data_IF_907386818429
#
_entry.id   IF_907386818429
#
_cell.length_a   1.000
_cell.length_b   1.000
_cell.length_c   1.000
_cell.angle_alpha   90.00
_cell.angle_beta   90.00
_cell.angle_gamma   90.00
#
_symmetry.space_group_name_H-M   'P 1'
#
loop_
_entity.id
_entity.type
_entity.pdbx_description
1 polymer ?
#
# COMPACT_ATOMS: atom_id res chain seq x y z
N UNK A 1 37.31 6.71 68.17
CA UNK A 1 35.99 5.65 67.76
C UNK A 1 34.99 6.03 67.03
N UNK A 2 34.57 5.22 66.43
CA UNK A 2 32.94 5.35 65.98
C UNK A 2 32.96 6.23 65.29
N UNK A 3 32.42 6.97 64.16
CA UNK A 3 31.09 6.77 63.17
C UNK A 3 29.89 6.99 63.47
N UNK A 4 29.45 8.74 62.90
CA UNK A 4 28.16 9.17 63.23
C UNK A 4 27.88 8.73 61.12
N UNK A 5 27.20 7.45 61.06
CA UNK A 5 26.13 6.97 60.42
C UNK A 5 25.38 8.25 59.67
N UNK A 6 25.80 9.13 58.47
CA UNK A 6 24.78 10.12 58.05
C UNK A 6 24.63 10.03 56.30
N UNK A 7 24.20 8.59 56.07
CA UNK A 7 24.47 8.04 54.18
C UNK A 7 23.56 7.51 54.35
N UNK A 8 22.69 7.57 55.24
CA UNK A 8 21.11 6.69 54.63
C UNK A 8 20.01 6.96 54.91
N UNK A 9 19.56 7.83 54.31
CA UNK A 9 18.12 8.28 53.63
C UNK A 9 17.48 8.98 52.64
N UNK A 10 17.78 8.59 51.67
CA UNK A 10 17.28 9.40 50.34
C UNK A 10 16.34 7.64 50.33
N UNK A 11 14.96 8.34 50.82
CA UNK A 11 14.01 7.20 50.89
C UNK A 11 14.30 6.06 50.00
N UNK A 12 14.16 4.87 49.91
CA UNK A 12 13.55 4.03 49.13
C UNK A 12 12.92 3.84 48.42
N UNK A 13 11.41 4.43 48.98
CA UNK A 13 10.32 4.88 48.46
C UNK A 13 10.43 6.17 47.64
N UNK A 14 11.23 7.42 48.00
CA UNK A 14 11.85 7.99 46.93
C UNK A 14 12.23 7.46 45.22
N UNK A 15 13.06 6.97 45.44
CA UNK A 15 13.89 5.67 44.55
C UNK A 15 12.93 4.85 43.50
N UNK A 16 12.08 4.26 44.44
CA UNK A 16 10.77 3.46 44.05
C UNK A 16 9.75 4.03 42.76
N UNK A 17 9.92 5.15 43.32
CA UNK A 17 8.86 6.26 42.97
C UNK A 17 8.94 6.87 41.81
N UNK A 18 10.49 6.81 41.56
CA UNK A 18 11.19 7.65 40.36
C UNK A 18 11.74 6.66 38.98
N UNK A 19 11.89 5.14 39.33
CA UNK A 19 12.02 3.80 38.63
C UNK A 19 10.45 3.64 38.35
N UNK A 20 9.18 4.07 39.47
CA UNK A 20 7.80 2.87 38.61
C UNK A 20 7.46 4.52 38.17
N UNK A 21 7.20 5.53 38.51
CA UNK A 21 6.64 6.42 38.32
C UNK A 21 7.18 7.43 37.32
N UNK A 22 8.04 7.70 37.59
CA UNK A 22 8.59 8.79 36.91
C UNK A 22 9.70 8.80 35.63
N UNK A 23 10.36 7.71 35.67
CA UNK A 23 11.34 6.59 34.03
C UNK A 23 9.93 6.65 33.39
N UNK A 24 8.66 5.87 33.34
CA UNK A 24 7.86 5.55 32.40
C UNK A 24 6.94 6.72 31.96
N UNK A 25 7.06 7.76 32.55
CA UNK A 25 6.69 9.02 32.22
C UNK A 25 7.12 9.99 31.32
N UNK A 26 8.57 9.49 31.83
CA UNK A 26 9.71 10.41 30.85
C UNK A 26 10.45 9.32 29.88
N UNK A 27 10.29 8.20 29.71
CA UNK A 27 9.85 7.64 28.22
C UNK A 27 8.81 7.76 27.46
N UNK A 28 7.90 7.68 28.25
CA UNK A 28 6.49 8.10 27.49
C UNK A 28 6.70 9.92 26.91
N UNK A 29 7.09 10.75 27.61
CA UNK A 29 7.47 12.07 27.11
C UNK A 29 8.41 12.20 25.91
N UNK A 30 9.30 10.99 26.07
CA UNK A 30 9.99 10.91 24.89
C UNK A 30 9.80 10.84 23.81
N UNK A 31 8.75 9.85 24.27
CA UNK A 31 8.27 8.81 23.01
C UNK A 31 7.17 9.48 22.41
N UNK A 32 6.45 10.80 23.02
CA UNK A 32 5.38 11.74 22.47
C UNK A 32 6.29 12.09 21.42
N UNK A 33 7.68 12.98 22.02
CA UNK A 33 8.78 14.03 21.11
C UNK A 33 8.78 13.35 20.32
N UNK A 34 9.41 12.12 20.07
CA UNK A 34 9.72 11.84 18.82
C UNK A 34 8.74 11.23 17.97
N UNK A 35 7.29 11.12 18.24
CA UNK A 35 6.43 11.33 17.17
C UNK A 35 5.65 12.50 16.93
N UNK A 36 5.85 13.72 17.56
CA UNK A 36 5.71 15.35 17.43
C UNK A 36 6.41 15.36 16.81
N UNK A 37 7.73 15.06 16.59
CA UNK A 37 9.19 15.83 15.71
C UNK A 37 8.82 15.03 14.34
N UNK A 38 9.04 13.58 14.53
CA UNK A 38 7.62 13.28 12.79
C UNK A 38 7.10 13.27 12.46
N UNK A 39 5.82 13.75 13.03
CA UNK A 39 5.17 14.44 12.68
C UNK A 39 5.09 15.90 12.07
N UNK A 40 5.50 16.50 12.51
CA UNK A 40 6.46 17.82 12.20
C UNK A 40 6.75 17.52 10.98
N UNK A 41 7.71 16.64 10.49
CA UNK A 41 8.55 16.69 9.75
C UNK A 41 7.62 16.29 8.23
N UNK A 42 6.85 15.20 8.60
CA UNK A 42 5.90 14.70 7.62
C UNK A 42 4.61 15.80 7.04
N UNK A 43 4.13 16.17 8.09
CA UNK A 43 3.74 17.91 7.78
C UNK A 43 4.17 19.02 6.52
N UNK A 44 5.58 18.74 7.14
CA UNK A 44 6.26 19.55 6.61
C UNK A 44 6.47 19.04 4.78
N UNK A 45 7.11 17.86 4.99
CA UNK A 45 6.69 17.39 3.52
C UNK A 45 5.82 17.60 2.92
N UNK A 46 4.41 17.03 3.35
CA UNK A 46 3.10 17.21 2.48
C UNK A 46 2.71 18.45 2.26
N UNK A 47 3.37 19.18 3.25
CA UNK A 47 3.04 21.01 2.57
C UNK A 47 4.02 21.38 1.25
N UNK A 48 4.82 20.97 1.57
CA UNK A 48 5.87 20.84 0.25
C UNK A 48 5.06 20.66 -0.88
N UNK A 49 4.71 18.92 -0.82
CA UNK A 49 4.06 18.48 -2.03
C UNK A 49 2.63 18.96 -2.69
N UNK A 50 2.16 19.68 -1.66
CA UNK A 50 0.79 20.59 -1.66
C UNK A 50 1.41 21.76 -2.70
N UNK A 51 1.89 22.52 -2.11
CA UNK A 51 2.65 24.03 -3.24
C UNK A 51 2.76 23.27 -4.52
N UNK A 52 3.72 22.10 -4.57
CA UNK A 52 4.47 21.39 -5.98
C UNK A 52 3.03 21.29 -6.93
N UNK A 53 2.87 20.36 -6.03
CA UNK A 53 0.66 19.78 -7.17
C UNK A 53 0.10 21.35 -7.21
N UNK A 54 -0.09 22.25 -6.52
CA UNK A 54 -0.59 23.55 -6.62
C UNK A 54 0.17 24.07 -8.01
N UNK A 55 1.27 24.50 -7.82
CA UNK A 55 2.09 24.97 -9.07
C UNK A 55 1.87 24.25 -10.13
N UNK A 56 1.70 22.84 -10.11
CA UNK A 56 1.65 21.63 -11.25
C UNK A 56 0.38 21.89 -11.73
N UNK A 57 -1.15 22.03 -11.09
CA UNK A 57 -2.22 22.51 -11.66
C UNK A 57 -2.48 23.87 -12.26
N UNK A 58 -1.95 24.85 -11.81
CA UNK A 58 -1.94 26.64 -12.67
C UNK A 58 -1.02 26.20 -13.76
N UNK A 59 -0.07 25.34 -13.81
CA UNK A 59 0.74 25.23 -15.14
C UNK A 59 -0.21 24.55 -16.04
N UNK A 60 -0.91 23.59 -15.45
CA UNK A 60 -1.78 22.69 -16.75
C UNK A 60 -2.71 23.45 -16.53
N UNK A 61 -3.59 24.23 -15.91
CA UNK A 61 -4.37 25.13 -16.71
C UNK A 61 -4.45 26.31 -17.30
N UNK A 62 -3.32 26.54 -17.21
CA UNK A 62 -2.60 27.94 -18.00
C UNK A 62 -2.49 27.02 -19.48
N UNK A 63 -1.83 25.84 -19.61
CA UNK A 63 -2.25 24.84 -20.94
C UNK A 63 -3.09 24.73 -21.65
N UNK A 64 -3.93 24.66 -20.89
CA UNK A 64 -5.43 24.22 -20.86
C UNK A 64 -6.39 25.42 -21.65
N UNK A 65 -5.91 26.50 -21.50
CA UNK A 65 -6.84 27.98 -21.64
C UNK A 65 -7.87 28.13 -21.05
N UNK A 66 -7.75 27.12 -19.90
CA UNK A 66 -9.37 27.55 -19.18
C UNK A 66 -9.59 28.41 -18.71
N UNK A 67 -9.91 29.72 -19.09
CA UNK A 67 -10.06 31.15 -18.31
C UNK A 67 -10.97 31.09 -17.74
N UNK A 68 -11.74 30.12 -17.45
CA UNK A 68 -13.28 30.47 -16.52
C UNK A 68 -13.10 30.15 -15.29
N UNK A 69 -11.61 29.88 -14.68
CA UNK A 69 -11.12 29.53 -13.16
C UNK A 69 -11.22 30.56 -12.59
N UNK A 70 -11.62 31.42 -11.92
CA UNK A 70 -11.02 32.52 -11.49
C UNK A 70 -10.33 32.37 -9.72
N UNK A 71 -9.42 31.71 -9.71
CA UNK A 71 -8.72 31.82 -8.34
C UNK A 71 -8.98 32.83 -7.54
N UNK A 72 -9.96 32.42 -6.84
CA UNK A 72 -9.90 34.22 -5.96
C UNK A 72 -8.74 33.70 -4.76
N UNK A 73 -7.85 34.88 -4.87
CA UNK A 73 -6.91 34.71 -3.77
C UNK A 73 -7.32 34.90 -2.70
N UNK A 74 -8.14 35.51 -2.36
CA UNK A 74 -9.13 36.14 -1.35
C UNK A 74 -9.67 35.04 -0.30
N UNK A 75 -9.00 34.00 0.24
CA UNK A 75 -10.01 33.48 1.89
C UNK A 75 -8.67 32.94 2.57
N UNK A 76 -7.96 33.49 3.36
CA UNK A 76 -7.61 33.22 4.39
C UNK A 76 -8.47 33.21 5.41
N UNK A 77 -9.44 32.18 5.86
CA UNK A 77 -10.06 32.21 7.05
C UNK A 77 -8.78 31.85 7.88
N UNK A 78 -8.66 32.72 8.94
CA UNK A 78 -7.91 32.70 10.26
C UNK A 78 -9.06 31.04 10.81
N UNK A 79 -8.36 30.53 11.71
CA UNK A 79 -7.89 29.90 12.81
C UNK A 79 -9.51 29.46 13.60
N UNK A 80 -9.99 28.39 13.42
CA UNK A 80 -10.82 27.90 14.21
C UNK A 80 -10.33 25.77 14.08
N UNK A 81 -9.61 26.18 15.05
CA UNK A 81 -9.14 24.15 15.42
C UNK A 81 -10.46 23.69 16.69
N UNK A 82 -10.98 23.19 15.47
CA UNK A 82 -12.01 22.22 16.46
C UNK A 82 -11.25 21.05 16.72
N UNK A 83 -10.97 20.56 17.56
CA UNK A 83 -10.46 19.07 18.39
C UNK A 83 -11.68 18.39 18.24
N UNK A 84 -11.50 17.64 16.73
CA UNK A 84 -11.70 16.35 16.51
C UNK A 84 -11.39 15.10 17.00
N UNK A 85 -11.38 14.54 17.83
CA UNK A 85 -10.70 13.83 18.52
C UNK A 85 -10.81 12.07 17.67
N UNK A 86 -9.71 11.90 16.85
CA UNK A 86 -9.48 11.09 15.88
C UNK A 86 -8.92 10.33 16.72
N UNK A 87 -9.99 9.35 17.38
CA UNK A 87 -9.37 7.82 17.45
C UNK A 87 -8.45 7.39 16.31
N UNK A 88 -7.05 6.96 16.64
CA UNK A 88 -5.72 6.74 15.74
C UNK A 88 -6.74 5.35 14.87
N UNK A 89 -7.17 5.01 14.18
CA UNK A 89 -7.41 4.07 13.15
C UNK A 89 -5.80 4.03 12.71
N UNK A 90 -5.41 2.08 12.52
CA UNK A 90 -4.41 2.22 12.12
C UNK A 90 -3.69 2.45 10.74
N UNK A 91 -2.68 3.09 10.71
CA UNK A 91 -2.64 4.10 9.14
C UNK A 91 -2.68 2.91 8.26
N UNK A 92 -2.82 1.87 7.83
CA UNK A 92 -3.17 1.00 6.90
C UNK A 92 -4.59 1.30 6.97
N UNK A 93 -5.52 1.70 7.55
CA UNK A 93 -6.64 1.77 6.85
C UNK A 93 -6.79 3.04 6.04
N UNK A 94 -5.82 3.46 6.35
CA UNK A 94 -5.89 5.23 5.72
C UNK A 94 -5.22 4.90 3.78
N UNK A 95 -4.61 3.91 3.77
CA UNK A 95 -4.71 3.57 2.44
C UNK A 95 -5.72 2.74 1.99
N UNK A 96 -6.02 3.67 0.22
CA UNK A 96 -7.04 2.91 -0.61
C UNK A 96 -7.03 1.67 -0.82
N UNK A 97 -7.73 0.65 -0.18
CA UNK A 97 -7.75 -0.80 -0.66
C UNK A 97 -7.66 -0.89 -2.39
N UNK A 98 -6.50 -1.99 -2.05
CA UNK A 98 -5.62 -2.13 -3.58
C UNK A 98 -6.04 -3.45 -3.97
N UNK A 99 -6.19 -4.82 -2.96
CA UNK A 99 -6.40 -5.78 -3.07
C UNK A 99 -8.21 -5.95 -2.83
N UNK A 100 -8.86 -6.35 -4.20
CA UNK A 100 -10.15 -6.98 -3.62
C UNK A 100 -10.68 -8.48 -4.36
N UNK A 101 -11.63 -8.39 -3.72
CA UNK A 101 -11.86 -9.72 -4.30
C UNK A 101 -13.65 -9.23 -4.63
N UNK A 102 -14.21 -10.52 -5.51
CA UNK A 102 -15.30 -10.41 -6.39
C UNK A 102 -15.87 -11.54 -6.26
N UNK A 103 -17.48 -11.76 -6.70
CA UNK A 103 -18.20 -13.10 -6.85
C UNK A 103 -17.65 -13.79 -8.22
N UNK A 104 -17.54 -14.92 -8.54
CA UNK A 104 -17.41 -15.52 -9.53
C UNK A 104 -17.95 -15.17 -10.82
N UNK A 105 -17.00 -15.10 -12.00
CA UNK A 105 -18.01 -14.71 -13.40
C UNK A 105 -18.22 -13.23 -13.17
N UNK A 106 -17.80 -12.06 -12.56
CA UNK A 106 -18.09 -10.97 -12.82
C UNK A 106 -17.70 -9.97 -14.00
N UNK A 107 -18.10 -9.50 -14.44
CA UNK A 107 -18.00 -8.93 -16.17
C UNK A 107 -16.85 -7.80 -15.80
N UNK A 108 -15.71 -7.98 -16.59
CA UNK A 108 -14.52 -6.67 -16.44
C UNK A 108 -14.86 -5.48 -16.75
N UNK A 109 -16.21 -5.23 -17.44
CA UNK A 109 -16.42 -3.59 -18.06
C UNK A 109 -17.53 -3.49 -16.18
N UNK A 110 -17.46 -4.37 -15.51
CA UNK A 110 -18.22 -3.97 -14.59
C UNK A 110 -17.00 -3.33 -13.50
N UNK A 111 -16.33 -4.44 -13.46
CA UNK A 111 -15.04 -4.00 -12.35
C UNK A 111 -14.27 -2.49 -13.21
N UNK A 112 -14.11 -2.35 -14.52
CA UNK A 112 -13.73 -1.38 -14.81
C UNK A 112 -14.39 -0.20 -14.19
N UNK A 113 -16.05 0.14 -14.79
CA UNK A 113 -16.59 1.07 -14.29
C UNK A 113 -16.49 1.71 -12.74
N UNK A 114 -16.52 0.33 -11.48
CA UNK A 114 -16.34 0.67 -10.40
C UNK A 114 -15.41 1.18 -9.84
N UNK A 115 -14.20 0.21 -10.67
CA UNK A 115 -12.80 1.10 -9.68
C UNK A 115 -12.36 2.03 -10.50
N UNK A 116 -12.98 2.39 -11.87
CA UNK A 116 -12.75 3.72 -12.48
C UNK A 116 -11.53 3.19 -13.52
N UNK A 117 -11.13 2.28 -13.83
CA UNK A 117 -10.17 1.71 -15.04
C UNK A 117 -10.50 1.84 -16.32
N UNK A 118 -9.89 2.24 -17.01
CA UNK A 118 -9.94 2.12 -18.93
C UNK A 118 -9.44 0.70 -19.15
N UNK A 119 -10.03 0.47 -20.20
CA UNK A 119 -9.71 -0.88 -21.06
C UNK A 119 -8.29 -1.27 -21.57
N UNK A 120 -7.58 -0.31 -21.43
CA UNK A 120 -5.97 -0.33 -21.95
C UNK A 120 -5.30 -0.62 -20.95
N UNK A 121 -5.48 -0.24 -19.66
CA UNK A 121 -4.97 -0.77 -18.43
C UNK A 121 -5.82 -1.97 -17.69
N UNK A 122 -6.09 -2.46 -18.14
CA UNK A 122 -6.75 -3.60 -17.20
C UNK A 122 -5.88 -5.35 -17.89
N UNK A 123 -5.41 -5.99 -17.19
CA UNK A 123 -4.77 -7.12 -17.67
C UNK A 123 -5.39 -8.18 -16.72
N UNK A 124 -6.30 -9.33 -17.47
CA UNK A 124 -7.05 -10.13 -17.26
C UNK A 124 -6.11 -12.00 -17.25
N UNK A 125 -5.80 -12.82 -16.42
CA UNK A 125 -5.54 -13.85 -16.13
C UNK A 125 -6.00 -14.82 -15.18
N UNK A 126 -6.01 -15.73 -16.27
CA UNK A 126 -6.33 -17.01 -15.90
C UNK A 126 -5.72 -17.71 -14.33
N UNK A 127 -6.02 -18.12 -13.40
CA UNK A 127 -5.11 -18.70 -12.63
C UNK A 127 -5.49 -20.60 -12.74
N UNK A 128 -6.21 -20.82 -12.79
CA UNK A 128 -7.08 -22.63 -13.35
C UNK A 128 -5.73 -22.98 -14.46
N UNK A 129 -4.63 -21.93 -15.41
CA UNK A 129 -3.85 -22.50 -16.07
C UNK A 129 -2.48 -22.52 -15.23
N UNK A 130 -2.01 -21.94 -13.94
CA UNK A 130 -1.26 -22.18 -13.32
C UNK A 130 -1.20 -23.54 -12.60
N UNK A 131 -0.18 -23.94 -13.10
CA UNK A 131 0.75 -25.46 -12.10
C UNK A 131 2.03 -25.28 -11.66
N UNK A 132 2.71 -24.42 -12.10
CA UNK A 132 3.84 -23.62 -11.54
C UNK A 132 4.16 -22.60 -11.64
N UNK A 133 5.20 -22.74 -10.94
CA UNK A 133 5.63 -20.43 -10.25
C UNK A 133 5.87 -20.00 -12.18
N UNK A 134 6.84 -20.85 -13.18
CA UNK A 134 7.02 -20.76 -13.84
C UNK A 134 5.82 -20.25 -14.96
N UNK A 135 4.65 -21.19 -15.12
CA UNK A 135 3.89 -21.28 -15.90
C UNK A 135 2.99 -19.90 -15.56
N UNK A 136 3.18 -19.37 -13.78
CA UNK A 136 2.26 -18.13 -13.92
C UNK A 136 3.06 -16.89 -14.16
N UNK A 137 4.40 -16.69 -14.04
CA UNK A 137 4.86 -15.71 -14.44
C UNK A 137 5.04 -15.69 -16.07
N UNK A 138 5.30 -16.10 -16.53
CA UNK A 138 4.90 -16.63 -18.27
C UNK A 138 3.33 -16.04 -18.84
N UNK A 139 2.33 -16.43 -18.10
CA UNK A 139 1.50 -15.82 -18.53
C UNK A 139 1.08 -14.28 -17.85
N UNK A 140 1.66 -13.58 -16.70
CA UNK A 140 1.90 -13.02 -16.08
C UNK A 140 2.93 -12.09 -17.70
N UNK A 141 3.21 -12.31 -17.75
CA UNK A 141 4.57 -11.48 -18.86
C UNK A 141 3.92 -11.56 -19.84
N UNK A 142 3.51 -12.32 -20.24
CA UNK A 142 2.56 -12.39 -21.71
C UNK A 142 1.38 -11.23 -21.86
N UNK A 143 0.68 -11.55 -21.11
CA UNK A 143 -0.71 -10.49 -20.49
C UNK A 143 0.24 -9.16 -20.75
N UNK A 144 1.33 -8.89 -20.58
CA UNK A 144 1.49 -7.52 -20.37
C UNK A 144 2.10 -6.97 -21.74
N UNK A 145 3.34 -8.26 -21.71
CA UNK A 145 3.97 -7.94 -23.10
C UNK A 145 2.89 -7.11 -24.76
N UNK A 146 1.98 -8.03 -24.75
CA UNK A 146 0.49 -7.49 -25.09
C UNK A 146 0.53 -6.34 -25.30
N UNK A 147 0.70 -5.14 -24.24
CA UNK A 147 0.43 -3.47 -24.49
C UNK A 147 1.13 -2.86 -23.79
N UNK A 148 2.49 -3.19 -23.43
CA UNK A 148 3.14 -1.71 -23.23
C UNK A 148 5.41 -2.21 -23.46
N UNK A 149 5.61 -3.84 -23.36
CA UNK A 149 7.03 -3.35 -24.47
C UNK A 149 6.75 -5.40 -23.95
N UNK A 150 7.72 -6.00 -24.77
CA UNK A 150 8.41 -7.15 -24.68
C UNK A 150 9.75 -6.84 -23.37
N UNK A 151 8.35 -8.25 -21.84
CA UNK A 151 9.66 -8.25 -20.79
C UNK A 151 9.85 -9.91 -20.75
N UNK A 152 9.50 -10.64 -21.70
CA UNK A 152 9.43 -12.02 -21.89
C UNK A 152 11.04 -12.29 -22.26
N UNK A 153 12.08 -12.96 -21.41
CA UNK A 153 13.35 -13.13 -21.10
C UNK A 153 13.29 -14.27 -22.77
N UNK A 154 14.57 -14.43 -23.13
CA UNK A 154 15.36 -15.33 -23.94
C UNK A 154 14.79 -16.91 -23.36
N UNK A 155 15.14 -16.92 -22.25
CA UNK A 155 15.20 -18.36 -21.34
C UNK A 155 14.25 -17.97 -20.42
N UNK A 156 13.36 -19.48 -20.56
CA UNK A 156 12.37 -19.62 -19.29
C UNK A 156 12.32 -19.70 -18.58
N UNK A 157 14.22 -20.01 -17.92
CA UNK A 157 14.04 -20.25 -16.26
C UNK A 157 13.49 -19.12 -15.02
N UNK A 158 13.23 -19.83 -14.37
CA UNK A 158 12.84 -19.20 -13.21
C UNK A 158 13.17 -17.97 -12.53
N UNK A 159 14.36 -17.92 -12.63
CA UNK A 159 15.69 -17.02 -12.01
C UNK A 159 15.28 -15.96 -13.04
N UNK A 160 15.29 -15.67 -14.32
CA UNK A 160 15.26 -14.85 -15.01
C UNK A 160 13.57 -14.41 -15.43
N UNK A 161 12.96 -15.01 -15.42
CA UNK A 161 11.67 -15.07 -15.41
C UNK A 161 11.27 -14.03 -14.12
N UNK A 162 11.20 -14.36 -12.78
CA UNK A 162 11.50 -13.51 -11.60
C UNK A 162 12.34 -11.72 -11.92
N UNK A 163 13.98 -12.22 -12.70
CA UNK A 163 14.23 -10.71 -12.73
C UNK A 163 13.09 -10.01 -13.70
N UNK A 164 13.08 -10.70 -14.91
CA UNK A 164 12.07 -9.47 -15.77
C UNK A 164 10.78 -9.32 -15.14
N UNK A 165 10.00 -10.05 -14.32
CA UNK A 165 8.70 -9.50 -13.32
C UNK A 165 9.35 -8.53 -12.87
N UNK A 166 10.21 -8.81 -12.16
CA UNK A 166 10.77 -7.73 -10.89
C UNK A 166 10.56 -6.15 -11.72
N UNK A 167 11.46 -6.23 -13.08
CA UNK A 167 11.75 -5.33 -13.91
C UNK A 167 9.88 -4.85 -14.22
N UNK A 168 9.21 -5.59 -14.72
CA UNK A 168 7.86 -5.32 -15.64
C UNK A 168 6.86 -4.64 -14.36
N UNK A 169 7.22 -5.26 -13.16
CA UNK A 169 6.27 -4.88 -12.09
C UNK A 169 6.70 -3.12 -11.34
N UNK A 170 7.70 -3.10 -11.66
CA UNK A 170 8.30 -1.79 -11.15
C UNK A 170 7.93 -0.54 -12.42
N UNK A 171 7.42 -1.10 -13.56
CA UNK A 171 6.93 -0.12 -14.00
C UNK A 171 5.71 -0.20 -14.70
N UNK A 172 4.88 -1.26 -14.25
CA UNK A 172 3.47 -1.43 -14.10
C UNK A 172 3.37 -0.46 -12.26
N UNK A 173 3.72 -0.37 -11.73
CA UNK A 173 3.87 0.47 -10.86
C UNK A 173 4.01 2.24 -10.69
N UNK A 174 4.22 2.09 -11.74
CA UNK A 174 4.24 3.59 -12.38
C UNK A 174 3.04 4.05 -13.12
N UNK A 175 2.24 2.98 -13.21
CA UNK A 175 1.21 3.62 -14.07
C UNK A 175 -0.37 3.26 -13.80
N UNK A 176 -1.14 3.48 -13.99
CA UNK A 176 -3.07 2.59 -13.50
C UNK A 176 -2.89 1.63 -14.01
N UNK A 177 -2.77 0.26 -13.55
CA UNK A 177 -3.36 -1.35 -14.04
C UNK A 177 -4.02 -1.41 -12.67
N UNK A 178 -4.96 -2.28 -13.33
CA UNK A 178 -5.86 -3.14 -13.39
C UNK A 178 -5.64 -4.17 -13.51
N UNK A 179 -5.46 -5.41 -12.45
CA UNK A 179 -5.20 -6.49 -12.48
C UNK A 179 -6.12 -7.66 -12.03
N UNK A 180 -7.13 -8.34 -12.69
CA UNK A 180 -8.07 -8.96 -12.37
C UNK A 180 -7.50 -10.76 -12.83
N UNK A 181 -7.78 -11.31 -11.24
CA UNK A 181 -7.23 -13.16 -11.47
C UNK A 181 -8.36 -13.58 -11.36
N UNK A 182 -8.96 -14.03 -12.89
CA UNK A 182 -9.81 -14.95 -12.79
C UNK A 182 -10.05 -16.66 -12.17
N UNK A 183 -10.92 -16.86 -11.92
CA UNK A 183 -11.13 -18.17 -11.25
C UNK A 183 -10.23 -18.61 -9.55
N UNK A 184 -10.60 -17.97 -8.98
CA UNK A 184 -9.41 -17.72 -7.82
C UNK A 184 -9.94 -18.87 -6.85
N UNK A 185 -9.94 -19.88 -6.41
CA UNK A 185 -10.46 -21.19 -5.31
C UNK A 185 -10.70 -19.84 -4.22
N UNK A 186 -12.50 -20.20 -3.84
CA UNK A 186 -12.57 -19.84 -2.53
C UNK A 186 -12.06 -21.25 -1.27
N UNK A 187 -12.78 -20.80 -0.12
CA UNK A 187 -12.52 -21.25 0.88
C UNK A 187 -12.44 -23.00 0.79
N UNK A 188 -13.76 -23.31 0.21
CA UNK A 188 -13.83 -24.73 0.13
C UNK A 188 -13.00 -25.14 -0.80
N UNK A 189 -12.77 -24.81 -1.42
CA UNK A 189 -11.91 -25.02 -3.06
C UNK A 189 -10.50 -25.02 -2.54
N UNK A 190 -10.01 -23.98 -1.71
CA UNK A 190 -8.42 -23.46 -1.71
C UNK A 190 -8.22 -24.80 -1.03
N UNK A 191 -8.75 -25.73 -0.42
CA UNK A 191 -7.78 -27.00 0.90
C UNK A 191 -7.57 -28.27 -0.86
N UNK A 192 -8.01 -28.52 -1.51
CA UNK A 192 -7.73 -29.26 -2.55
C UNK A 192 -6.91 -28.53 -3.42
N UNK A 193 -6.79 -27.37 -4.18
CA UNK A 193 -6.54 -26.05 -5.01
C UNK A 193 -4.99 -25.75 -4.50
N UNK A 194 -4.76 -25.85 -3.40
CA UNK A 194 -3.32 -25.42 -2.06
C UNK A 194 -2.11 -24.43 -3.23
N UNK A 195 -1.67 -25.31 -4.51
CA UNK A 195 -0.60 -24.58 -4.90
C UNK A 195 -1.26 -23.78 -6.11
N UNK A 196 -2.58 -23.34 -6.49
CA UNK A 196 -2.84 -22.31 -7.13
C UNK A 196 -3.08 -21.11 -6.14
N UNK A 197 -3.33 -21.17 -5.03
CA UNK A 197 -3.26 -20.17 -3.66
C UNK A 197 -2.43 -19.96 -3.49
N UNK A 198 -1.22 -20.71 -3.09
CA UNK A 198 0.27 -20.12 -2.97
C UNK A 198 0.63 -19.18 -4.42
N UNK A 199 0.13 -19.43 -5.64
CA UNK A 199 0.64 -19.02 -6.92
C UNK A 199 0.06 -17.29 -7.01
N UNK A 200 -0.91 -16.89 -6.31
CA UNK A 200 -1.59 -15.94 -6.45
C UNK A 200 -1.44 -15.22 -5.14
N UNK A 201 -1.20 -16.08 -3.89
CA UNK A 201 -0.14 -15.31 -3.24
C UNK A 201 1.20 -15.05 -3.38
N UNK A 202 2.20 -15.50 -3.76
CA UNK A 202 3.46 -15.04 -4.53
C UNK A 202 2.82 -14.08 -5.38
N UNK A 203 2.15 -14.23 -6.20
CA UNK A 203 1.74 -13.29 -7.08
C UNK A 203 1.22 -11.44 -6.99
N UNK A 204 0.73 -11.61 -5.82
CA UNK A 204 0.24 -10.67 -5.07
C UNK A 204 1.30 -10.03 -3.74
N UNK A 205 1.83 -10.44 -3.32
CA UNK A 205 3.38 -10.38 -2.58
C UNK A 205 4.06 -9.43 -3.51
N UNK A 206 4.75 -10.26 -4.80
CA UNK A 206 5.49 -9.57 -5.45
C UNK A 206 5.08 -7.97 -6.11
N UNK A 207 3.42 -7.81 -6.57
CA UNK A 207 3.00 -7.20 -6.45
C UNK A 207 3.48 -5.21 -5.44
N UNK A 208 2.65 -6.33 -4.33
CA UNK A 208 3.17 -5.20 -3.32
C UNK A 208 4.65 -4.43 -2.54
N UNK A 209 5.50 -5.47 -3.08
CA UNK A 209 6.82 -5.57 -3.16
C UNK A 209 7.63 -4.55 -3.73
N UNK A 210 7.34 -4.81 -5.18
CA UNK A 210 7.07 -3.63 -5.92
C UNK A 210 6.53 -2.22 -6.08
N UNK A 211 5.60 -2.05 -5.10
CA UNK A 211 5.18 -0.94 -4.96
C UNK A 211 5.64 -0.46 -3.62
N UNK A 212 5.54 -0.97 -2.72
CA UNK A 212 6.59 -0.50 -1.88
C UNK A 212 7.92 0.32 -2.25
N UNK A 213 8.46 -0.64 -2.84
CA UNK A 213 9.33 -0.42 -3.61
C UNK A 213 9.72 1.54 -3.85
N UNK A 214 8.75 1.50 -4.78
CA UNK A 214 8.51 2.59 -5.65
C UNK A 214 8.33 3.76 -4.70
N UNK A 215 7.31 3.29 -3.67
CA UNK A 215 6.53 3.88 -3.08
C UNK A 215 7.99 4.80 -1.71
N UNK A 216 8.76 3.82 -1.39
CA UNK A 216 10.42 4.30 -1.07
C UNK A 216 11.20 4.72 -1.80
N UNK A 217 11.25 4.70 -2.85
CA UNK A 217 12.65 4.96 -4.08
C UNK A 217 11.97 6.21 -4.65
N UNK A 218 10.54 6.44 -4.75
CA UNK A 218 9.98 7.60 -5.85
C UNK A 218 8.67 8.01 -6.00
N UNK A 219 8.27 8.42 -4.83
CA UNK A 219 6.50 8.51 -4.68
C UNK A 219 5.97 9.42 -5.36
N UNK A 220 6.30 9.99 -6.05
CA UNK A 220 5.67 10.75 -7.59
C UNK A 220 6.05 10.17 -8.35
N UNK A 221 6.59 9.27 -9.10
CA UNK A 221 6.19 8.44 -9.84
C UNK A 221 5.46 7.59 -9.83
N UNK A 222 4.61 7.22 -8.41
CA UNK A 222 3.88 6.27 -8.33
C UNK A 222 2.25 6.17 -8.47
N UNK A 223 2.03 4.87 -9.43
CA UNK A 223 0.56 5.04 -10.17
C UNK A 223 -0.55 4.18 -9.25
N UNK A 224 -1.58 3.79 -9.87
CA UNK A 224 -2.56 3.44 -8.94
C UNK A 224 -2.80 2.22 -9.68
N UNK A 225 -2.24 0.72 -8.93
CA UNK A 225 -2.48 -0.50 -9.29
C UNK A 225 -3.52 -0.97 -8.38
N UNK A 226 -4.39 -1.96 -8.49
CA UNK A 226 -6.09 -2.59 -8.08
C UNK A 226 -5.42 -4.03 -8.57
N UNK A 227 -5.80 -5.14 -7.74
CA UNK A 227 -5.84 -6.62 -7.99
C UNK A 227 -6.91 -7.19 -7.34
N UNK A 228 -7.77 -7.43 -8.62
CA UNK A 228 -9.06 -8.01 -8.00
C UNK A 228 -9.15 -9.72 -8.19
N UNK A 229 -9.13 -10.40 -7.49
CA UNK A 229 -9.72 -11.63 -7.23
C UNK A 229 -11.01 -12.12 -7.30
N UNK A 230 -11.25 -12.79 -8.39
CA UNK A 230 -12.54 -13.15 -8.99
C UNK A 230 -12.75 -14.62 -8.48
N UNK A 231 -13.96 -15.03 -7.51
CA UNK A 231 -13.79 -16.44 -7.22
C UNK A 231 -14.79 -16.91 -6.19
N UNK A 232 -15.62 -17.70 -5.94
CA UNK A 232 -16.52 -17.65 -4.88
C UNK A 232 -15.70 -18.05 -2.98
N UNK A 233 -16.67 -17.01 -2.39
CA UNK A 233 -16.30 -16.82 -1.41
C UNK A 233 -14.76 -16.46 -0.40
N UNK A 234 -13.98 -15.88 -1.61
CA UNK A 234 -12.64 -15.51 -1.20
C UNK A 234 -12.29 -14.85 0.12
N UNK A 235 -11.53 -15.58 0.72
CA UNK A 235 -11.28 -14.85 2.47
C UNK A 235 -10.82 -13.31 2.36
N UNK A 236 -10.89 -12.72 3.52
CA UNK A 236 -11.29 -11.52 4.08
C UNK A 236 -9.08 -11.13 4.19
N UNK A 237 -8.32 -12.28 4.01
CA UNK A 237 -6.79 -12.36 4.34
C UNK A 237 -6.20 -13.14 3.05
N UNK A 238 -5.51 -12.60 2.83
CA UNK A 238 -4.08 -13.59 1.56
C UNK A 238 -3.56 -13.46 2.47
N UNK A 239 -2.82 -14.66 2.73
CA UNK A 239 -1.59 -15.15 3.07
C UNK A 239 0.05 -15.56 2.11
N UNK A 240 1.12 -14.36 2.20
CA UNK A 240 2.10 -14.67 1.68
C UNK A 240 3.21 -15.04 2.54
N UNK A 241 3.58 -16.43 2.84
CA UNK A 241 4.77 -16.28 3.15
C UNK A 241 4.62 -15.67 5.36
N UNK A 242 5.29 -14.76 5.32
CA UNK A 242 5.00 -13.95 6.69
C UNK A 242 4.08 -12.44 6.27
N UNK A 243 3.75 -12.13 5.57
CA UNK A 243 2.50 -11.13 5.05
C UNK A 243 1.61 -11.58 4.92
N UNK A 244 0.19 -10.92 5.54
CA UNK A 244 -1.00 -11.05 5.56
C UNK A 244 -1.53 -10.15 4.99
N UNK A 245 -1.56 -9.50 3.54
CA UNK A 245 -2.70 -9.20 3.05
C UNK A 245 -4.18 -8.67 3.06
N UNK A 246 -4.62 -7.69 3.47
CA UNK A 246 -6.31 -7.65 4.01
C UNK A 246 -6.63 -7.44 2.41
N UNK A 247 -8.05 -8.35 2.06
CA UNK A 247 -8.64 -8.56 0.96
C UNK A 247 -10.06 -7.67 1.43
N UNK A 248 -10.53 -6.60 0.37
CA UNK A 248 -11.83 -6.20 0.61
C UNK A 248 -13.12 -6.56 -0.48
N UNK A 249 -14.12 -7.41 -0.03
CA UNK A 249 -14.91 -7.10 -0.84
C UNK A 249 -15.82 -5.96 -1.67
N UNK A 250 -15.51 -6.34 -2.93
CA UNK A 250 -16.26 -5.18 -3.97
C UNK A 250 -17.59 -5.86 -3.45
N UNK A 251 -18.72 -4.84 -2.95
CA UNK A 251 -20.01 -5.06 -3.18
C UNK A 251 -20.83 -4.33 -4.32
#
# INVERSE_FOLDING_TARGET
MATNQNTAMFSSDLQTFIVTKYDPLLTIVKELNDKLQNSEKDKYRLEKRIIKLEKQMVILLDKLEVADITFDNNDIPENKTKKINYQIENEENLLAPWLFSCQLGTPLSSLQVLLEFSVQTTIELNVKLWKREEDMWVNFLEAISTKSKNYLPETLDLLDLRKSTRKCLLNLCTNENLIVLRNVPGKAQAVYNTTTMTLVAILASAIYEAWKRIELTDPVSLGRIVLVLDGEDVGSRLRAGNKKLKIEPLN
#
